data_IF_120195186165
#
_entry.id   IF_120195186165
#
_cell.length_a   1.000
_cell.length_b   1.000
_cell.length_c   1.000
_cell.angle_alpha   90.00
_cell.angle_beta   90.00
_cell.angle_gamma   90.00
#
_symmetry.space_group_name_H-M   'P 1'
#
loop_
_entity.id
_entity.type
_entity.pdbx_description
1 polymer ?
#
# COMPACT_ATOMS: atom_id res chain seq x y z
N UNK A 1 23.40 -18.54 -71.49
CA UNK A 1 23.06 -17.36 -71.30
C UNK A 1 21.98 -17.56 -70.47
N UNK A 2 21.67 -17.50 -68.87
CA UNK A 2 21.82 -15.97 -68.17
C UNK A 2 21.30 -16.69 -66.70
N UNK A 3 22.75 -16.50 -66.17
CA UNK A 3 22.09 -16.37 -64.97
C UNK A 3 22.26 -14.97 -64.30
N UNK A 4 21.28 -14.61 -63.43
CA UNK A 4 20.89 -13.60 -62.61
C UNK A 4 19.67 -13.49 -61.78
N UNK A 5 19.76 -14.19 -60.51
CA UNK A 5 18.25 -12.92 -59.63
C UNK A 5 18.70 -14.36 -58.20
N UNK A 6 19.19 -14.30 -57.51
CA UNK A 6 19.18 -14.71 -55.82
C UNK A 6 20.08 -13.88 -54.96
N UNK A 7 19.84 -12.51 -54.91
CA UNK A 7 20.14 -11.71 -53.99
C UNK A 7 19.02 -10.59 -53.40
N UNK A 8 18.50 -10.66 -52.28
CA UNK A 8 17.69 -9.59 -52.02
C UNK A 8 16.44 -10.23 -51.07
N UNK A 9 16.12 -11.08 -49.74
CA UNK A 9 15.55 -11.65 -48.91
C UNK A 9 15.73 -11.76 -47.53
N UNK A 10 17.36 -11.61 -47.01
CA UNK A 10 18.22 -11.80 -45.87
C UNK A 10 18.08 -10.59 -45.24
N UNK A 11 18.20 -9.23 -45.62
CA UNK A 11 18.06 -8.04 -44.87
C UNK A 11 16.61 -7.73 -44.19
N UNK A 12 15.76 -7.94 -44.36
CA UNK A 12 14.09 -7.48 -43.84
C UNK A 12 14.59 -8.36 -42.48
N UNK A 13 14.49 -9.59 -42.05
CA UNK A 13 13.80 -10.38 -41.16
C UNK A 13 14.58 -9.77 -39.72
N UNK A 14 16.10 -9.21 -40.02
CA UNK A 14 16.71 -8.92 -38.50
C UNK A 14 16.53 -7.49 -38.15
N UNK A 15 15.70 -7.02 -38.88
CA UNK A 15 15.45 -5.53 -38.08
C UNK A 15 13.75 -5.52 -37.58
N UNK A 16 13.51 -6.56 -37.80
CA UNK A 16 11.67 -6.60 -37.22
C UNK A 16 11.99 -7.44 -35.63
N UNK A 17 12.98 -8.14 -35.15
CA UNK A 17 13.54 -8.76 -33.59
C UNK A 17 13.93 -7.81 -33.28
N UNK A 18 14.81 -6.40 -33.37
CA UNK A 18 15.20 -5.48 -32.55
C UNK A 18 14.18 -4.53 -31.86
N UNK A 19 12.91 -3.91 -32.73
CA UNK A 19 11.88 -3.49 -32.16
C UNK A 19 10.95 -4.25 -31.15
N UNK A 20 10.81 -5.86 -31.37
CA UNK A 20 10.11 -6.57 -30.11
C UNK A 20 10.79 -6.77 -28.66
N UNK A 21 11.95 -6.38 -29.33
CA UNK A 21 12.94 -6.83 -27.68
C UNK A 21 12.77 -5.67 -26.78
N UNK A 22 13.20 -4.33 -27.36
CA UNK A 22 12.78 -2.98 -26.79
C UNK A 22 11.69 -2.47 -26.08
N UNK A 23 10.59 -3.19 -26.75
CA UNK A 23 9.27 -3.38 -25.95
C UNK A 23 9.29 -3.91 -24.65
N UNK A 24 9.36 -5.30 -24.28
CA UNK A 24 9.23 -5.57 -22.98
C UNK A 24 9.89 -5.62 -22.07
N UNK A 25 10.99 -4.37 -22.08
CA UNK A 25 12.23 -4.38 -21.42
C UNK A 25 12.30 -3.29 -20.24
N UNK A 26 10.82 -2.35 -20.66
CA UNK A 26 10.68 -0.78 -19.82
C UNK A 26 10.31 -1.05 -18.51
N UNK A 27 8.89 -1.66 -18.33
CA UNK A 27 8.32 -1.59 -16.86
C UNK A 27 9.50 -1.68 -15.34
N UNK A 28 10.84 -2.07 -15.54
CA UNK A 28 11.06 -2.55 -14.26
C UNK A 28 12.01 -1.14 -13.98
N UNK A 29 12.38 -0.77 -14.86
CA UNK A 29 13.56 0.70 -14.69
C UNK A 29 12.59 1.82 -14.11
N UNK A 30 11.75 1.93 -14.91
CA UNK A 30 10.87 2.99 -14.35
C UNK A 30 10.13 2.84 -12.98
N UNK A 31 9.53 2.34 -12.64
CA UNK A 31 9.61 1.72 -11.27
C UNK A 31 10.44 1.35 -10.40
N UNK A 32 11.54 1.36 -10.77
CA UNK A 32 12.52 1.78 -9.74
C UNK A 32 12.87 2.96 -9.58
N UNK A 33 12.85 3.86 -10.35
CA UNK A 33 12.97 5.51 -10.42
C UNK A 33 12.08 6.29 -9.59
N UNK A 34 10.75 5.83 -10.03
CA UNK A 34 9.65 6.25 -9.11
C UNK A 34 9.94 6.58 -7.64
N UNK A 35 10.00 5.43 -7.24
CA UNK A 35 10.22 5.44 -5.84
C UNK A 35 11.86 5.52 -4.86
N UNK A 36 12.65 6.10 -5.80
CA UNK A 36 14.61 6.03 -5.58
C UNK A 36 14.53 7.06 -4.03
N UNK A 37 13.30 7.92 -4.35
CA UNK A 37 13.93 9.27 -2.98
C UNK A 37 12.96 8.46 -1.46
N UNK A 38 12.19 7.47 -2.08
CA UNK A 38 11.84 6.57 -0.52
C UNK A 38 12.90 5.28 0.17
N UNK A 39 13.98 5.24 -0.62
CA UNK A 39 15.03 4.35 -0.33
C UNK A 39 15.90 5.05 0.84
N UNK A 40 16.02 6.43 0.47
CA UNK A 40 16.76 6.43 2.51
C UNK A 40 15.52 6.49 3.35
N UNK A 41 14.25 7.00 3.23
CA UNK A 41 13.50 6.85 3.94
C UNK A 41 13.47 5.36 4.93
N UNK A 42 13.45 4.11 3.99
CA UNK A 42 13.58 2.89 4.27
C UNK A 42 14.42 2.52 5.24
N UNK A 43 15.92 3.15 4.65
CA UNK A 43 17.34 2.55 5.24
C UNK A 43 17.18 3.51 7.10
N UNK A 44 16.58 4.63 7.02
CA UNK A 44 16.08 5.69 8.27
C UNK A 44 15.07 4.43 9.40
N UNK A 45 14.33 3.66 8.60
CA UNK A 45 12.78 3.49 8.73
C UNK A 45 13.49 2.30 9.44
N UNK A 46 13.86 1.06 8.36
CA UNK A 46 13.92 -0.07 8.96
C UNK A 46 14.84 -0.35 10.31
N UNK A 47 15.83 0.10 10.81
CA UNK A 47 16.07 -0.13 12.24
C UNK A 47 15.29 -0.27 13.47
N UNK A 48 14.02 0.71 13.56
CA UNK A 48 12.98 0.88 14.11
C UNK A 48 11.76 0.15 14.24
N UNK A 49 11.62 -0.73 13.17
CA UNK A 49 11.14 -1.99 12.97
C UNK A 49 11.02 -3.19 14.27
N UNK A 50 11.08 -2.78 15.53
CA UNK A 50 11.74 -3.89 16.54
C UNK A 50 10.59 -4.09 17.37
N UNK A 51 10.30 -4.61 18.64
CA UNK A 51 9.20 -4.85 19.11
C UNK A 51 8.01 -5.74 18.98
N UNK A 52 6.83 -4.92 19.31
CA UNK A 52 5.33 -5.42 18.54
C UNK A 52 5.80 -5.07 16.82
N UNK A 53 6.63 -4.33 16.11
CA UNK A 53 6.73 -4.07 15.05
C UNK A 53 7.53 -4.85 13.83
N UNK A 54 8.51 -5.70 14.90
CA UNK A 54 9.62 -6.51 14.35
C UNK A 54 9.12 -7.24 13.16
N UNK A 55 7.78 -8.03 12.84
CA UNK A 55 7.43 -8.78 12.37
C UNK A 55 6.78 -7.59 10.82
N UNK A 56 6.77 -6.31 10.92
CA UNK A 56 6.84 -6.01 9.80
C UNK A 56 8.06 -6.27 8.18
N UNK A 57 7.55 -6.77 7.31
CA UNK A 57 8.39 -6.59 6.56
C UNK A 57 8.78 -4.90 5.37
N UNK A 58 10.03 -5.37 5.64
CA UNK A 58 10.28 -3.80 4.82
C UNK A 58 11.57 -3.87 3.77
N UNK A 59 10.94 -3.50 2.53
CA UNK A 59 11.42 -3.74 1.19
C UNK A 59 12.69 -3.03 1.41
N UNK A 60 14.04 -3.95 0.64
CA UNK A 60 15.51 -3.53 0.45
C UNK A 60 15.42 -2.35 -0.82
N UNK A 61 13.93 -2.54 -1.69
CA UNK A 61 13.83 -1.53 -3.17
C UNK A 61 12.65 -1.17 -2.93
N UNK A 62 12.16 0.27 -2.30
CA UNK A 62 10.80 0.45 -2.00
C UNK A 62 10.13 0.77 -3.93
N UNK A 63 8.88 0.29 -3.91
CA UNK A 63 8.00 0.49 -5.34
C UNK A 63 7.04 1.00 -5.24
N UNK A 64 6.17 1.66 -6.13
CA UNK A 64 5.08 1.92 -6.10
C UNK A 64 3.68 0.87 -5.38
N UNK A 65 3.15 1.70 -4.38
CA UNK A 65 1.80 1.37 -3.98
C UNK A 65 1.03 0.20 -4.89
N UNK A 66 0.20 -0.96 -4.43
CA UNK A 66 -0.74 -1.20 -5.46
C UNK A 66 -1.59 -0.11 -5.71
N UNK A 67 -2.27 0.25 -7.02
CA UNK A 67 -3.31 0.31 -7.00
C UNK A 67 -4.64 0.09 -6.19
N UNK A 68 -5.33 0.65 -5.68
CA UNK A 68 -6.62 0.58 -4.85
C UNK A 68 -7.51 1.04 -5.32
N UNK A 69 -8.85 1.30 -4.91
CA UNK A 69 -9.67 1.99 -4.95
C UNK A 69 -10.76 1.39 -3.84
N UNK A 70 -11.17 2.34 -3.04
CA UNK A 70 -12.08 1.74 -1.72
C UNK A 70 -13.38 3.48 -1.61
N UNK A 71 -14.24 3.18 -0.80
CA UNK A 71 -15.18 4.05 -0.50
C UNK A 71 -14.67 5.06 0.97
N UNK A 72 -14.75 6.42 0.41
CA UNK A 72 -14.20 7.66 1.61
C UNK A 72 -15.52 7.44 2.47
N UNK A 73 -15.26 8.86 3.22
CA UNK A 73 -15.95 8.83 4.39
C UNK A 73 -17.27 9.48 4.17
N UNK A 74 -17.67 10.37 2.87
CA UNK A 74 -18.92 10.86 2.62
C UNK A 74 -19.43 9.46 1.04
N UNK A 75 -18.88 7.93 0.66
CA UNK A 75 -19.30 7.21 0.24
C UNK A 75 -18.26 8.04 -1.18
N UNK A 76 -17.09 8.47 -1.48
CA UNK A 76 -17.10 9.04 -2.64
C UNK A 76 -15.94 8.21 -3.40
N UNK A 77 -15.86 7.51 -4.14
CA UNK A 77 -14.91 6.65 -4.69
C UNK A 77 -13.45 7.48 -4.08
N UNK A 78 -12.35 6.81 -3.69
CA UNK A 78 -10.89 7.02 -3.10
C UNK A 78 -10.31 5.88 -4.12
N UNK A 79 -8.52 6.41 -4.47
CA UNK A 79 -7.34 6.13 -4.47
C UNK A 79 -6.56 5.85 -3.59
N UNK A 80 -5.16 5.35 -3.53
CA UNK A 80 -4.15 5.35 -3.01
C UNK A 80 -3.30 7.15 -3.80
N UNK A 81 -3.31 7.51 -5.10
CA UNK A 81 -3.42 8.59 -5.60
C UNK A 81 -4.15 9.96 -4.76
N UNK A 82 -4.81 9.42 -4.40
CA UNK A 82 -5.44 10.95 -3.17
C UNK A 82 -4.72 11.13 -2.20
N UNK A 83 -4.10 10.49 -1.60
CA UNK A 83 -3.33 10.96 -0.42
C UNK A 83 -1.43 11.30 -0.73
N UNK A 84 -1.25 11.44 -2.14
CA UNK A 84 0.18 11.79 -2.37
C UNK A 84 0.09 13.24 -1.48
N UNK A 85 1.32 13.21 -1.06
CA UNK A 85 2.16 14.08 -0.11
C UNK A 85 1.84 13.53 1.10
N UNK A 86 0.85 12.86 1.75
CA UNK A 86 0.82 12.05 3.00
C UNK A 86 1.61 10.89 3.08
N UNK A 87 2.13 10.50 4.63
CA UNK A 87 2.04 9.46 4.70
C UNK A 87 1.15 8.58 5.47
N UNK A 88 0.74 7.55 4.58
CA UNK A 88 -0.54 6.42 4.68
C UNK A 88 -0.10 5.36 5.67
N UNK A 89 -0.90 5.66 6.90
CA UNK A 89 -0.83 3.95 7.33
C UNK A 89 -2.17 3.03 6.78
N UNK A 90 -2.19 2.44 5.88
CA UNK A 90 -3.75 1.16 4.86
C UNK A 90 -3.47 0.26 5.21
N UNK A 91 -4.78 0.25 6.58
CA UNK A 91 -4.79 -0.92 7.22
C UNK A 91 -6.34 -1.53 6.73
N UNK A 92 -6.16 -2.74 6.56
CA UNK A 92 -7.62 -3.70 5.78
C UNK A 92 -7.76 -4.10 7.23
N UNK A 93 -8.95 -4.51 7.64
CA UNK A 93 -9.89 -4.38 8.79
C UNK A 93 -11.76 -5.08 8.12
N UNK A 94 -12.44 -5.92 9.20
CA UNK A 94 -13.13 -6.02 8.98
C UNK A 94 -13.96 -6.57 10.57
N UNK A 95 -15.48 -6.62 10.81
CA UNK A 95 -16.04 -6.66 12.10
C UNK A 95 -16.03 -8.04 12.56
N UNK A 96 -15.56 -9.15 11.98
CA UNK A 96 -15.88 -10.85 12.16
C UNK A 96 -14.21 -11.17 12.42
N UNK A 97 -13.35 -10.17 12.94
CA UNK A 97 -11.36 -10.22 12.86
C UNK A 97 -11.67 -9.71 13.95
N UNK A 98 -11.62 -10.63 15.17
CA UNK A 98 -10.83 -10.36 16.21
C UNK A 98 -9.83 -9.40 16.98
N UNK A 99 -8.86 -9.96 15.93
CA UNK A 99 -7.55 -8.99 16.40
C UNK A 99 -7.24 -7.72 15.69
N UNK A 100 -8.14 -7.78 14.03
CA UNK A 100 -8.40 -6.39 14.18
C UNK A 100 -9.66 -5.02 15.18
N UNK A 101 -10.65 -6.11 15.39
CA UNK A 101 -11.61 -5.06 16.31
C UNK A 101 -10.67 -4.68 17.80
N UNK A 102 -9.32 -5.50 18.08
CA UNK A 102 -8.67 -5.32 19.39
C UNK A 102 -6.96 -4.18 19.12
N UNK A 103 -6.91 -4.02 17.72
CA UNK A 103 -5.81 -3.11 17.34
C UNK A 103 -6.94 -1.66 16.89
N UNK A 104 -8.21 -1.57 16.31
CA UNK A 104 -8.80 -0.34 16.39
C UNK A 104 -8.36 0.70 17.13
N UNK A 105 -8.63 0.56 18.53
CA UNK A 105 -8.46 1.51 19.49
C UNK A 105 -7.28 2.51 19.47
N UNK A 106 -6.00 1.82 19.23
CA UNK A 106 -5.26 2.17 19.20
C UNK A 106 -4.62 2.82 17.52
N UNK A 107 -5.01 2.58 16.99
CA UNK A 107 -4.98 3.36 15.51
C UNK A 107 -6.06 5.01 15.48
N UNK A 108 -6.62 4.46 16.07
CA UNK A 108 -7.57 5.37 16.37
C UNK A 108 -6.93 6.84 17.69
N UNK A 109 -5.95 6.48 18.53
CA UNK A 109 -5.10 6.72 19.39
C UNK A 109 -4.15 7.81 18.24
N UNK A 110 -3.45 6.68 17.52
CA UNK A 110 -2.13 7.64 16.54
C UNK A 110 -3.12 8.17 15.69
N UNK A 111 -4.27 8.36 14.86
CA UNK A 111 -4.32 9.31 14.17
C UNK A 111 -4.86 10.41 15.21
N UNK A 112 -5.18 10.15 16.23
CA UNK A 112 -5.31 11.45 16.89
C UNK A 112 -4.24 12.40 17.65
N UNK A 113 -3.08 11.22 17.62
CA UNK A 113 -1.77 12.01 17.45
C UNK A 113 -0.70 12.79 16.23
N UNK A 114 -0.97 11.82 15.42
CA UNK A 114 -0.19 12.21 14.18
C UNK A 114 -0.86 12.66 13.16
N UNK A 115 -2.31 12.18 12.65
CA UNK A 115 -3.24 12.59 12.05
C UNK A 115 -2.96 14.09 11.72
N UNK A 116 -3.02 14.63 10.60
CA UNK A 116 -2.78 16.11 9.56
C UNK A 116 -2.67 15.93 8.25
N UNK A 117 -2.03 17.22 8.15
CA UNK A 117 -1.34 17.38 6.74
C UNK A 117 -0.92 16.15 6.01
N UNK A 118 0.44 15.86 6.67
CA UNK A 118 1.20 14.91 6.48
C UNK A 118 0.95 13.11 6.88
N UNK A 119 0.03 12.71 7.50
CA UNK A 119 0.00 11.63 7.20
C UNK A 119 -1.46 11.26 8.24
N UNK A 120 -2.08 10.18 7.47
CA UNK A 120 -3.40 9.46 7.88
C UNK A 120 -3.57 8.20 8.21
N UNK A 121 -4.26 7.43 8.87
CA UNK A 121 -4.62 6.23 9.10
C UNK A 121 -5.58 6.15 8.35
N UNK A 122 -5.43 5.03 7.40
CA UNK A 122 -6.91 4.57 6.23
C UNK A 122 -7.44 3.68 6.54
N UNK A 123 -7.89 3.22 7.62
CA UNK A 123 -8.49 2.28 7.95
C UNK A 123 -10.25 1.42 7.06
N UNK A 124 -9.30 0.92 5.96
CA UNK A 124 -10.48 0.38 5.02
C UNK A 124 -11.41 -1.17 5.78
N UNK A 125 -12.33 -1.16 6.04
CA UNK A 125 -13.42 -1.85 6.30
C UNK A 125 -13.77 -3.25 4.94
N UNK A 126 -13.42 -4.38 4.97
CA UNK A 126 -13.73 -5.23 3.76
C UNK A 126 -14.94 -5.60 4.45
N UNK A 127 -15.78 -5.32 5.11
CA UNK A 127 -17.27 -6.95 5.34
C UNK A 127 -17.79 -5.91 4.16
N UNK A 128 -18.12 -7.83 3.38
CA UNK A 128 -19.24 -7.66 2.19
C UNK A 128 -20.79 -7.72 2.49
N UNK A 129 -21.11 -8.19 4.15
CA UNK A 129 -22.37 -8.38 4.40
C UNK A 129 -22.17 -7.69 5.72
N UNK A 130 -23.29 -7.43 6.26
CA UNK A 130 -24.07 -6.77 7.09
C UNK A 130 -23.34 -5.24 7.63
N UNK A 131 -23.44 -4.69 6.76
CA UNK A 131 -22.68 -3.40 6.35
C UNK A 131 -22.61 -2.48 7.51
N UNK A 132 -24.47 -2.36 8.35
CA UNK A 132 -24.49 -1.81 9.33
C UNK A 132 -23.61 -1.73 10.02
N UNK A 133 -23.09 -3.41 10.47
CA UNK A 133 -22.44 -3.63 11.94
C UNK A 133 -21.44 -2.39 12.00
N UNK A 134 -20.66 -1.77 10.44
CA UNK A 134 -19.43 -1.28 11.03
C UNK A 134 -19.28 -0.61 11.55
N UNK A 135 -20.27 0.75 11.72
CA UNK A 135 -20.94 1.87 11.85
C UNK A 135 -21.02 1.38 13.49
N UNK A 136 -21.45 0.82 13.91
CA UNK A 136 -22.22 0.12 15.12
C UNK A 136 -20.97 -0.11 15.91
N UNK A 137 -19.98 -0.67 15.49
CA UNK A 137 -18.95 -1.34 16.10
C UNK A 137 -17.69 -0.12 16.57
N UNK A 138 -17.78 0.75 15.42
CA UNK A 138 -16.67 2.12 15.34
C UNK A 138 -17.26 3.15 16.43
N UNK A 139 -18.74 2.86 16.41
CA UNK A 139 -19.26 3.36 17.78
C UNK A 139 -19.10 3.07 19.15
N UNK A 140 -19.73 1.54 19.20
CA UNK A 140 -19.28 0.97 20.37
C UNK A 140 -17.42 1.10 21.36
N UNK A 141 -17.10 1.05 20.08
CA UNK A 141 -15.64 0.65 20.62
C UNK A 141 -14.87 2.62 20.68
N UNK A 142 -16.11 3.19 20.51
CA UNK A 142 -15.27 4.77 20.74
C UNK A 142 -14.11 5.01 19.99
N UNK A 143 -14.43 5.14 18.99
CA UNK A 143 -13.55 5.43 18.00
C UNK A 143 -14.09 6.76 16.94
N UNK A 144 -13.18 7.59 17.23
CA UNK A 144 -13.23 9.16 16.81
C UNK A 144 -13.04 10.07 15.89
N UNK A 145 -11.70 9.33 15.68
CA UNK A 145 -10.24 10.00 14.79
C UNK A 145 -10.12 9.53 13.75
N UNK A 146 -10.32 8.50 13.38
CA UNK A 146 -10.64 7.72 12.27
C UNK A 146 -11.71 8.12 11.11
N UNK A 147 -11.05 8.50 10.42
CA UNK A 147 -12.55 8.88 8.57
C UNK A 147 -13.10 7.29 8.61
N UNK A 148 -13.75 7.20 8.14
CA UNK A 148 -14.56 6.10 8.05
C UNK A 148 -14.38 5.61 6.36
N UNK A 149 -13.54 4.38 6.19
CA UNK A 149 -13.35 4.03 4.61
C UNK A 149 -13.95 2.45 4.92
N UNK A 150 -14.33 2.18 3.15
CA UNK A 150 -14.69 0.78 3.49
C UNK A 150 -14.83 0.44 1.79
N UNK A 151 -14.47 -1.06 2.05
CA UNK A 151 -14.70 -1.53 0.68
C UNK A 151 -15.41 -2.69 0.28
N UNK A 152 -17.11 -2.74 0.17
CA UNK A 152 -17.80 -3.72 0.69
C UNK A 152 -17.76 -4.95 -0.64
N UNK A 153 -16.65 -4.53 -1.84
CA UNK A 153 -16.53 -5.61 -2.81
C UNK A 153 -15.42 -6.61 -2.10
N UNK A 154 -14.62 -5.88 -1.28
CA UNK A 154 -13.44 -6.77 -0.90
C UNK A 154 -12.08 -6.71 -1.77
N UNK A 155 -12.57 -6.18 -3.03
CA UNK A 155 -11.92 -6.02 -4.35
C UNK A 155 -10.25 -5.31 -3.81
N UNK A 156 -10.16 -4.56 -3.02
CA UNK A 156 -9.14 -4.52 -1.93
C UNK A 156 -8.28 -5.72 -1.58
N UNK A 157 -8.56 -6.40 -0.86
CA UNK A 157 -8.12 -7.45 -0.16
C UNK A 157 -7.96 -8.50 -1.27
N UNK A 158 -8.61 -8.82 -2.28
CA UNK A 158 -8.24 -9.77 -3.56
C UNK A 158 -6.91 -9.05 -4.26
N UNK A 159 -6.95 -8.14 -4.67
CA UNK A 159 -5.77 -7.17 -5.26
C UNK A 159 -4.55 -7.38 -4.45
N UNK A 160 -4.33 -7.04 -3.10
CA UNK A 160 -3.06 -7.10 -2.34
C UNK A 160 -3.14 -8.84 -2.53
N UNK A 161 -3.75 -9.33 -1.95
CA UNK A 161 -3.80 -10.79 -2.04
C UNK A 161 -2.92 -11.45 -3.19
N UNK A 162 -3.23 -11.15 -4.53
CA UNK A 162 -3.03 -11.68 -5.76
C UNK A 162 -1.19 -10.96 -5.88
N UNK A 163 -0.96 -9.72 -5.28
CA UNK A 163 0.10 -9.01 -4.89
C UNK A 163 1.55 -9.72 -3.70
N UNK A 164 0.43 -10.78 -3.68
CA UNK A 164 1.37 -11.45 -2.70
C UNK A 164 1.72 -10.51 -1.17
N UNK A 165 0.73 -9.65 -0.77
CA UNK A 165 0.64 -8.39 -0.04
C UNK A 165 -0.05 -8.95 1.41
N UNK A 166 -0.86 -9.30 1.26
CA UNK A 166 -2.00 -9.85 2.18
C UNK A 166 -1.92 -11.33 2.29
N UNK A 167 -2.08 -11.77 3.49
CA UNK A 167 -2.66 -13.22 3.97
C UNK A 167 -2.90 -13.36 4.37
N UNK A 168 -3.76 -12.39 5.52
CA UNK A 168 -4.95 -12.36 6.44
C UNK A 168 -5.10 -11.34 6.60
N UNK A 169 -6.03 -11.25 7.77
CA UNK A 169 -6.20 -9.75 8.51
C UNK A 169 -6.25 -9.88 10.22
N UNK A 170 -5.69 -8.61 10.72
CA UNK A 170 -5.53 -7.21 9.77
C UNK A 170 -4.44 -7.47 8.86
N UNK A 171 -4.30 -6.71 8.11
CA UNK A 171 -2.60 -6.18 7.22
C UNK A 171 -2.59 -4.90 7.34
N UNK A 172 -1.29 -3.86 7.47
CA UNK A 172 -1.01 -2.82 7.56
C UNK A 172 -0.25 -2.38 6.39
N UNK A 173 -0.35 -1.55 5.26
CA UNK A 173 1.04 -0.96 4.39
C UNK A 173 0.94 0.05 5.09
N UNK A 174 2.46 0.34 5.38
CA UNK A 174 3.29 2.10 5.02
C UNK A 174 3.30 2.45 4.02
N UNK A 175 2.94 3.49 3.68
CA UNK A 175 3.10 4.04 2.38
C UNK A 175 3.36 5.72 2.11
N UNK A 176 4.57 5.77 1.79
CA UNK A 176 5.14 7.20 2.22
C UNK A 176 4.05 8.51 0.70
N UNK A 177 4.72 9.31 1.03
CA UNK A 177 4.44 10.72 0.65
C UNK A 177 4.26 10.49 -1.24
N UNK A 178 5.52 9.92 -1.69
CA UNK A 178 5.93 9.39 -2.91
C UNK A 178 4.40 8.54 -3.60
N UNK A 179 3.94 8.11 -2.65
CA UNK A 179 2.86 6.65 -2.96
C UNK A 179 3.77 5.66 -2.94
N UNK A 180 4.93 5.34 -2.54
CA UNK A 180 5.56 4.16 -2.16
C UNK A 180 5.43 3.66 -0.93
N UNK A 181 5.16 2.03 -1.34
CA UNK A 181 5.37 0.87 -0.13
C UNK A 181 6.36 0.85 0.78
N UNK A 182 6.55 1.25 1.50
CA UNK A 182 7.87 1.23 2.51
C UNK A 182 7.98 -0.03 3.41
N UNK A 183 6.79 -0.28 3.93
CA UNK A 183 6.60 -1.56 4.88
C UNK A 183 5.56 -1.88 5.03
N UNK A 184 4.92 -3.79 5.46
CA UNK A 184 4.12 -4.12 5.28
C UNK A 184 4.36 -5.25 6.97
N UNK A 185 2.84 -4.94 7.50
CA UNK A 185 2.89 -5.51 9.00
C UNK A 185 1.56 -6.45 8.64
N UNK A 186 2.01 -7.83 8.60
CA UNK A 186 0.57 -9.00 8.56
C UNK A 186 0.55 -9.06 10.19
N UNK A 187 -0.50 -9.11 10.16
CA UNK A 187 -1.46 -9.31 11.68
C UNK A 187 -1.27 -7.84 12.83
N UNK A 188 -1.65 -8.04 13.84
CA UNK A 188 -2.19 -7.41 14.97
C UNK A 188 -0.84 -6.16 15.45
N UNK A 189 -0.84 -4.93 15.54
CA UNK A 189 0.28 -4.57 16.46
C UNK A 189 -0.58 -3.22 17.45
N UNK A 190 0.58 -3.06 18.37
CA UNK A 190 0.17 -1.80 19.03
C UNK A 190 0.50 -0.38 18.61
N UNK A 191 -0.67 -0.08 17.65
CA UNK A 191 0.03 1.12 16.75
C UNK A 191 0.10 2.55 17.59
N UNK A 192 -0.23 2.55 19.43
CA UNK A 192 -0.24 3.58 19.79
C UNK A 192 0.74 3.75 20.66
N UNK A 193 1.88 2.43 20.52
CA UNK A 193 2.98 2.22 21.40
C UNK A 193 4.00 3.30 21.04
N UNK A 194 5.10 3.85 21.95
CA UNK A 194 6.12 4.63 21.27
C UNK A 194 6.96 4.13 19.95
N UNK A 195 7.60 2.71 20.00
CA UNK A 195 8.01 2.03 19.17
C UNK A 195 7.20 3.15 17.30
N UNK A 196 5.89 2.42 17.50
CA UNK A 196 5.14 2.53 16.70
C UNK A 196 4.94 3.89 16.06
N UNK A 197 4.59 5.06 17.01
CA UNK A 197 5.24 5.95 16.95
C UNK A 197 6.34 6.93 16.41
N UNK A 198 7.25 6.36 16.73
CA UNK A 198 8.52 6.44 16.47
C UNK A 198 8.99 6.44 15.13
N UNK A 199 8.94 5.16 14.70
CA UNK A 199 8.36 4.74 13.35
C UNK A 199 7.91 5.91 12.31
N UNK A 200 6.86 6.17 12.35
CA UNK A 200 6.23 6.60 11.40
C UNK A 200 6.25 8.18 11.31
N UNK A 201 6.51 8.59 12.84
CA UNK A 201 6.94 9.85 13.11
C UNK A 201 8.06 10.43 11.58
N UNK A 202 8.91 9.53 11.56
CA UNK A 202 10.52 9.07 10.29
C UNK A 202 10.19 9.03 9.15
N UNK A 203 8.85 8.56 9.11
CA UNK A 203 8.30 7.99 7.92
C UNK A 203 7.59 9.46 7.37
N UNK A 204 7.00 10.39 7.78
CA UNK A 204 6.32 11.50 7.53
C UNK A 204 7.10 12.54 6.74
N UNK A 205 6.41 13.25 5.34
CA UNK A 205 7.26 14.30 5.33
C UNK A 205 7.18 15.18 6.22
N UNK A 206 8.64 15.61 5.49
CA UNK A 206 9.22 16.85 6.23
C UNK A 206 8.96 18.50 5.56
#
# INVERSE_FOLDING_TARGET
MTRKLLMGTGAIMLASAAVLYGIMGGGGKEASTACASSARTVERFAPLATGGLAAMTIPKSPRPAIDVTFDGPNGEKKSLADFRGKTILLNLWATWCIPCREEMPALDRLQGKLGGNDFEVVAVSIDTARLEKRKTFLDEAGIKKLAFYADPSADIFQRLKRAAKVTGLPTTLLIDPEGCEIGVLAGPADWASDEAIHLISIGKAK
#
